data_IF_290891183514
#
_entry.id   IF_290891183514
#
_cell.length_a   1.000
_cell.length_b   1.000
_cell.length_c   1.000
_cell.angle_alpha   90.00
_cell.angle_beta   90.00
_cell.angle_gamma   90.00
#
_symmetry.space_group_name_H-M   'P 1'
#
loop_
_entity.id
_entity.type
_entity.pdbx_description
1 polymer ?
#
# COMPACT_ATOMS: atom_id res chain seq x y z
N UNK A 1 2.31 1.75 -6.28
CA UNK A 1 2.42 2.54 -7.20
C UNK A 1 2.38 1.52 -8.73
N UNK A 2 1.28 2.02 -9.62
CA UNK A 2 0.91 1.29 -11.02
C UNK A 2 1.20 3.20 -12.12
N UNK A 3 2.06 2.17 -12.74
CA UNK A 3 2.73 3.40 -14.17
C UNK A 3 2.66 2.41 -15.32
N UNK A 4 1.28 2.79 -16.11
CA UNK A 4 1.05 2.03 -17.06
C UNK A 4 1.19 2.88 -18.46
N UNK A 5 2.76 2.05 -19.31
CA UNK A 5 2.81 2.80 -20.34
C UNK A 5 1.36 2.72 -21.61
N UNK A 6 0.76 3.46 -21.74
CA UNK A 6 -0.56 2.87 -22.98
C UNK A 6 -0.15 3.30 -24.31
N UNK A 7 1.49 4.18 -24.39
CA UNK A 7 1.84 4.53 -25.88
C UNK A 7 3.20 4.46 -26.08
N UNK A 8 4.08 3.61 -26.00
CA UNK A 8 5.62 3.94 -26.61
C UNK A 8 5.46 5.19 -27.70
N UNK A 9 6.47 6.20 -27.41
CA UNK A 9 7.37 6.58 -26.30
C UNK A 9 6.58 7.80 -25.42
N UNK A 10 5.46 7.90 -25.83
CA UNK A 10 4.60 9.06 -24.78
C UNK A 10 3.37 8.35 -24.40
N UNK A 11 3.10 8.25 -23.11
CA UNK A 11 2.09 7.91 -22.94
C UNK A 11 2.01 6.94 -21.45
N UNK A 12 3.00 7.85 -19.98
CA UNK A 12 2.80 6.76 -18.55
C UNK A 12 1.97 7.53 -17.81
N UNK A 13 0.92 6.76 -17.49
CA UNK A 13 -0.39 6.99 -17.10
C UNK A 13 0.03 6.32 -15.46
N UNK A 14 -0.08 7.19 -13.87
CA UNK A 14 -0.26 6.66 -12.61
C UNK A 14 -1.49 6.01 -13.13
N UNK A 15 -2.17 4.74 -12.69
CA UNK A 15 -3.04 4.56 -12.32
C UNK A 15 -3.58 4.25 -11.15
N UNK A 16 -2.71 3.86 -10.50
CA UNK A 16 -2.43 3.47 -8.68
C UNK A 16 -1.14 4.07 -8.27
N UNK A 17 -1.52 5.25 -7.34
CA UNK A 17 -0.69 6.03 -6.85
C UNK A 17 -0.51 4.95 -5.31
N UNK A 18 -1.34 4.98 -4.55
CA UNK A 18 -1.02 3.88 -2.79
C UNK A 18 -2.85 3.10 -3.07
N UNK A 19 -2.48 2.03 -2.14
CA UNK A 19 -3.77 1.77 -1.52
C UNK A 19 -3.10 1.89 -0.04
N UNK A 20 -4.29 2.53 0.85
CA UNK A 20 -4.19 3.08 2.10
C UNK A 20 -4.86 1.87 2.54
N UNK A 21 -4.26 1.21 3.76
CA UNK A 21 -4.87 0.00 4.51
C UNK A 21 -5.29 0.79 6.04
N UNK A 22 -6.62 0.57 5.94
CA UNK A 22 -6.81 0.17 7.75
C UNK A 22 -7.37 -1.36 8.30
N UNK A 23 -6.46 -1.15 9.47
CA UNK A 23 -6.84 -2.41 10.36
C UNK A 23 -8.37 -1.97 11.34
N UNK A 24 -9.34 -2.87 11.45
CA UNK A 24 -10.32 -2.09 12.33
C UNK A 24 -10.71 -3.37 13.40
N UNK A 25 -10.47 -3.32 14.81
CA UNK A 25 -10.63 -4.23 15.79
C UNK A 25 -11.45 -3.26 16.80
N UNK A 26 -12.39 -4.01 16.97
CA UNK A 26 -13.45 -3.50 18.10
C UNK A 26 -13.89 -1.91 18.29
N UNK A 27 -14.15 -1.93 16.71
CA UNK A 27 -14.37 -0.31 16.64
C UNK A 27 -13.09 0.86 17.19
N UNK A 28 -11.78 0.57 17.15
CA UNK A 28 -10.56 1.17 16.90
C UNK A 28 -9.87 0.54 15.78
N UNK A 29 -9.19 1.95 14.96
CA UNK A 29 -9.21 1.96 13.58
C UNK A 29 -7.13 2.03 14.13
N UNK A 30 -6.56 1.17 13.00
CA UNK A 30 -5.16 1.24 13.10
C UNK A 30 -4.61 1.67 11.51
N UNK A 31 -4.57 2.66 11.10
CA UNK A 31 -4.45 3.55 9.80
C UNK A 31 -2.36 2.89 9.60
N UNK A 32 -2.54 1.99 8.73
CA UNK A 32 -1.27 1.39 8.33
C UNK A 32 -0.21 2.58 6.71
N UNK A 33 -1.06 3.53 6.56
CA UNK A 33 -0.48 4.43 5.71
C UNK A 33 0.42 5.29 6.69
N UNK A 34 1.65 5.52 5.35
CA UNK A 34 2.90 6.60 5.98
C UNK A 34 2.67 7.58 5.02
N UNK A 35 2.44 8.48 5.26
CA UNK A 35 2.41 9.66 4.10
C UNK A 35 2.92 11.18 4.97
N UNK A 36 4.41 11.68 4.33
CA UNK A 36 4.91 13.07 4.78
C UNK A 36 4.16 14.27 3.98
N UNK A 37 3.54 15.26 4.55
CA UNK A 37 3.45 16.72 4.23
C UNK A 37 4.34 17.29 5.41
N UNK A 38 4.39 18.81 4.53
CA UNK A 38 5.02 19.99 5.49
C UNK A 38 4.84 19.80 6.92
N UNK A 39 5.70 19.62 7.48
CA UNK A 39 5.72 19.62 9.05
C UNK A 39 5.68 18.39 9.69
N UNK A 40 4.13 17.56 9.36
CA UNK A 40 3.78 16.26 9.58
C UNK A 40 3.96 14.78 8.79
N UNK A 41 3.95 14.14 9.35
CA UNK A 41 3.92 12.35 8.91
C UNK A 41 2.66 12.09 9.37
N UNK A 42 1.46 11.85 8.06
CA UNK A 42 0.08 11.38 8.12
C UNK A 42 -0.02 10.20 7.46
N UNK A 43 -0.81 9.13 7.97
CA UNK A 43 -0.96 8.71 9.00
C UNK A 43 0.41 8.14 9.28
N UNK A 44 0.37 7.69 10.67
CA UNK A 44 1.62 7.17 11.00
C UNK A 44 1.93 5.89 11.32
N UNK A 45 1.34 4.85 10.28
CA UNK A 45 1.55 3.83 10.38
C UNK A 45 2.93 3.21 10.14
N UNK A 46 3.94 4.11 10.12
CA UNK A 46 5.41 3.30 10.38
C UNK A 46 5.82 2.80 11.94
N UNK A 47 4.67 3.26 12.64
CA UNK A 47 4.59 2.61 14.37
C UNK A 47 4.28 1.36 14.45
N UNK A 48 3.76 0.49 13.17
CA UNK A 48 2.83 -0.65 13.27
C UNK A 48 4.08 -1.07 12.48
N UNK A 49 4.81 -0.77 12.25
CA UNK A 49 5.54 -1.31 11.13
C UNK A 49 7.11 -2.65 11.68
N UNK A 50 7.16 -3.42 11.91
CA UNK A 50 7.59 -4.47 12.39
C UNK A 50 8.83 -5.06 11.86
N UNK A 51 9.20 -4.92 10.20
CA UNK A 51 9.63 -5.32 9.61
C UNK A 51 9.58 -4.74 7.72
N UNK A 52 10.69 -4.83 7.22
CA UNK A 52 10.60 -4.47 5.80
C UNK A 52 11.66 -5.13 4.90
N UNK A 53 11.44 -5.61 4.02
CA UNK A 53 12.39 -6.31 3.06
C UNK A 53 12.41 -5.92 1.39
N UNK A 54 13.47 -5.70 1.07
CA UNK A 54 13.94 -5.24 -0.09
C UNK A 54 15.19 -6.38 -1.03
N UNK A 55 13.99 -7.37 -0.93
CA UNK A 55 14.59 -8.26 -2.22
C UNK A 55 13.95 -8.45 -3.65
N UNK A 56 13.10 -9.25 -4.05
CA UNK A 56 12.81 -9.42 -5.38
C UNK A 56 11.27 -8.69 -5.64
N UNK A 57 11.31 -8.84 -4.32
CA UNK A 57 9.05 -8.19 -4.54
C UNK A 57 9.97 -7.76 -2.64
N UNK A 58 9.12 -6.23 -2.72
CA UNK A 58 9.46 -5.85 -1.31
C UNK A 58 8.34 -6.20 -0.58
N UNK A 59 8.63 -6.29 0.73
CA UNK A 59 7.66 -7.31 1.65
C UNK A 59 7.66 -6.36 2.79
N UNK A 60 6.73 -6.12 3.48
CA UNK A 60 6.04 -5.35 5.03
C UNK A 60 5.33 -5.93 5.84
N UNK A 61 6.08 -6.52 6.98
CA UNK A 61 5.10 -6.70 8.12
C UNK A 61 4.57 -6.03 9.26
N UNK A 62 3.49 -5.60 9.41
CA UNK A 62 2.60 -4.88 10.12
C UNK A 62 2.14 -5.27 11.51
N UNK A 63 2.03 -5.06 12.76
CA UNK A 63 1.47 -5.59 13.69
C UNK A 63 0.97 -4.04 14.44
N UNK A 64 -0.74 -4.59 14.40
CA UNK A 64 -1.88 -3.26 14.80
C UNK A 64 -2.93 -4.23 15.19
N UNK A 65 -3.11 -3.52 16.41
CA UNK A 65 -4.97 -4.50 16.67
C UNK A 65 -4.72 -5.59 16.84
N UNK A 66 -3.69 -6.23 17.30
CA UNK A 66 -3.22 -7.71 17.67
C UNK A 66 -3.58 -8.36 16.55
N UNK A 67 -3.19 -7.58 15.21
CA UNK A 67 -3.19 -8.25 13.68
C UNK A 67 -1.61 -7.82 13.15
N UNK A 68 -1.24 -9.35 13.11
CA UNK A 68 -0.53 -9.50 12.37
C UNK A 68 -0.36 -9.38 10.46
N UNK A 69 -0.28 -8.82 10.09
CA UNK A 69 -0.14 -8.53 8.34
C UNK A 69 1.17 -8.67 7.43
N UNK A 70 0.97 -9.61 6.62
CA UNK A 70 2.18 -9.29 5.40
C UNK A 70 1.69 -8.58 4.38
N UNK A 71 2.12 -8.07 3.40
CA UNK A 71 2.04 -7.10 2.20
C UNK A 71 3.24 -7.49 1.97
N UNK A 72 2.74 -7.38 0.40
CA UNK A 72 4.04 -8.16 -0.49
C UNK A 72 3.34 -7.29 -2.08
N UNK A 73 4.59 -6.67 -2.48
CA UNK A 73 4.27 -5.92 -3.77
C UNK A 73 5.21 -6.33 -4.73
N UNK A 74 4.43 -6.53 -5.90
CA UNK A 74 5.13 -7.43 -7.10
C UNK A 74 4.76 -6.60 -8.10
N UNK A 75 5.44 -6.83 -9.74
CA UNK A 75 5.23 -6.25 -10.59
C UNK A 75 5.32 -7.24 -11.47
N UNK A 76 4.57 -7.30 -12.11
CA UNK A 76 4.16 -8.45 -13.45
C UNK A 76 4.96 -8.14 -14.72
N UNK A 77 5.85 -9.14 -14.83
CA UNK A 77 7.12 -8.80 -16.27
C UNK A 77 6.61 -9.12 -17.56
N UNK A 78 6.22 -7.63 -18.17
CA UNK A 78 6.21 -7.40 -19.82
C UNK A 78 4.52 -7.32 -19.49
N UNK A 79 4.05 -6.98 -18.13
CA UNK A 79 2.77 -6.21 -18.25
C UNK A 79 2.85 -4.87 -17.18
N UNK A 80 1.76 -3.82 -17.61
CA UNK A 80 0.98 -3.11 -17.07
C UNK A 80 0.45 -3.36 -15.63
N UNK A 81 1.13 -4.56 -15.11
CA UNK A 81 0.20 -4.89 -14.02
C UNK A 81 0.83 -4.83 -12.93
N UNK A 82 0.32 -4.36 -11.18
CA UNK A 82 1.20 -4.49 -9.97
C UNK A 82 0.07 -5.32 -9.21
N UNK A 83 0.61 -6.26 -8.71
CA UNK A 83 0.06 -7.14 -7.33
C UNK A 83 0.18 -6.64 -6.03
N UNK A 84 -0.77 -6.60 -5.19
CA UNK A 84 -0.50 -6.67 -3.94
C UNK A 84 -0.92 -7.43 -2.85
N UNK A 85 -0.61 -7.98 -2.48
CA UNK A 85 -0.83 -9.91 -1.66
C UNK A 85 -0.85 -9.31 -0.61
N UNK A 86 -1.93 -9.23 0.23
CA UNK A 86 -2.19 -9.48 1.50
C UNK A 86 -2.20 -10.70 2.19
N UNK A 87 -1.21 -11.12 3.17
CA UNK A 87 -1.51 -12.40 4.25
C UNK A 87 -2.03 -11.80 5.89
N UNK A 88 -2.97 -12.44 6.20
CA UNK A 88 -2.97 -12.56 7.62
C UNK A 88 -1.92 -13.52 8.52
N UNK A 89 -1.06 -13.13 9.01
CA UNK A 89 -0.03 -14.14 9.78
C UNK A 89 -0.98 -14.66 11.01
N UNK A 90 -1.67 -13.95 11.56
CA UNK A 90 -1.72 -13.97 12.78
C UNK A 90 -3.33 -12.92 13.22
N UNK A 91 -3.83 -13.17 13.79
CA UNK A 91 -5.77 -12.13 14.27
C UNK A 91 -6.05 -12.82 15.43
N UNK A 92 -5.96 -11.70 16.85
CA UNK A 92 -6.19 -12.12 18.38
C UNK A 92 -7.35 -12.43 18.24
N UNK A 93 -8.47 -11.54 16.73
CA UNK A 93 -10.23 -11.69 17.22
C UNK A 93 -10.51 -11.03 15.98
N UNK A 94 -11.86 -11.12 15.70
CA UNK A 94 -12.08 -10.57 14.16
C UNK A 94 -12.20 -8.86 14.04
N UNK A 95 -12.19 -8.91 12.69
CA UNK A 95 -11.12 -7.68 12.38
C UNK A 95 -12.05 -7.29 11.17
N UNK A 96 -12.17 -6.09 10.61
CA UNK A 96 -12.06 -5.32 9.34
C UNK A 96 -10.72 -5.06 8.55
N UNK A 97 -10.92 -5.39 7.55
CA UNK A 97 -10.10 -4.69 6.79
C UNK A 97 -10.33 -3.89 5.96
N UNK A 98 -9.76 -2.48 5.71
CA UNK A 98 -10.25 -1.36 4.43
C UNK A 98 -8.93 -1.18 3.80
N UNK A 99 -9.25 -1.25 2.63
CA UNK A 99 -7.97 -0.68 1.01
C UNK A 99 -8.88 0.56 0.70
N UNK A 100 -8.08 1.66 0.76
CA UNK A 100 -8.78 3.09 0.38
C UNK A 100 -7.86 3.13 -0.86
N UNK A 101 -8.01 2.63 -2.57
CA UNK A 101 -7.23 2.76 -3.64
C UNK A 101 -6.92 4.76 -4.10
N UNK A 102 -5.79 5.24 -3.71
CA UNK A 102 -5.47 6.61 -3.98
C UNK A 102 -5.54 6.34 -5.99
N UNK A 103 -6.45 6.46 -6.94
CA UNK A 103 -6.36 6.25 -7.81
C UNK A 103 -6.16 8.03 -8.31
N UNK A 104 -5.03 7.95 -9.25
CA UNK A 104 -4.67 9.18 -9.18
C UNK A 104 -4.38 9.31 -11.59
N UNK A 105 -5.14 9.71 -11.73
CA UNK A 105 -6.16 9.44 -13.36
C UNK A 105 -5.21 10.72 -13.71
N UNK A 106 -3.67 11.33 -13.59
CA UNK A 106 -3.10 12.49 -14.22
C UNK A 106 -2.07 12.04 -15.15
N UNK A 107 -1.92 12.66 -15.99
CA UNK A 107 -1.11 12.56 -17.13
C UNK A 107 0.91 12.97 -16.44
N UNK A 108 1.63 12.02 -16.57
CA UNK A 108 3.13 11.72 -16.32
C UNK A 108 3.76 12.93 -16.54
N UNK A 109 3.19 14.15 -17.47
CA UNK A 109 3.59 14.98 -17.70
C UNK A 109 2.67 16.63 -17.09
N UNK A 110 2.31 16.33 -16.65
CA UNK A 110 1.29 17.50 -15.66
C UNK A 110 1.90 18.01 -15.02
N UNK A 111 2.74 18.74 -14.46
CA UNK A 111 3.71 19.23 -13.15
C UNK A 111 2.93 20.95 -12.91
#
# INVERSE_FOLDING_TARGET
MLVAATHPPVGRMVLLSKLDETIVVAGQRCELGCNRYPGAVHPRGFEYLRSFEKDLFPVFEYEAGGVRLRKTIAAVNGENTTLVLYEILTASSAFSFELRPFIAYRDYHSM
#
